data_IF_917362584889
#
_entry.id   IF_917362584889
#
_cell.length_a   1.000
_cell.length_b   1.000
_cell.length_c   1.000
_cell.angle_alpha   90.00
_cell.angle_beta   90.00
_cell.angle_gamma   90.00
#
_symmetry.space_group_name_H-M   'P 1'
#
loop_
_entity.id
_entity.type
_entity.pdbx_description
1 polymer ?
#
# COMPACT_ATOMS: atom_id res chain seq x y z
N UNK A 1 -8.83 -16.22 -3.92
CA UNK A 1 -8.03 -14.84 -4.05
C UNK A 1 -8.72 -14.14 -3.63
N UNK A 2 -8.85 -13.46 -2.62
CA UNK A 2 -9.16 -12.13 -3.29
C UNK A 2 -8.69 -10.67 -3.85
N UNK A 3 -9.60 -9.83 -4.03
CA UNK A 3 -8.55 -9.00 -4.42
C UNK A 3 -9.01 -7.41 -3.61
N UNK A 4 -7.96 -7.31 -3.49
CA UNK A 4 -7.38 -5.80 -2.31
C UNK A 4 -7.26 -4.58 -2.84
N UNK A 5 -7.73 -3.56 -2.46
CA UNK A 5 -7.36 -2.59 -2.57
C UNK A 5 -6.61 -1.84 -1.19
N UNK A 6 -5.62 -1.45 -1.48
CA UNK A 6 -4.73 -0.91 -0.67
C UNK A 6 -4.69 0.44 -0.53
N UNK A 7 -5.39 1.66 0.14
CA UNK A 7 -5.87 3.00 0.23
C UNK A 7 -4.36 3.50 1.08
N UNK A 8 -3.59 4.36 0.70
CA UNK A 8 -2.23 5.04 1.64
C UNK A 8 -2.61 6.63 1.87
N UNK A 9 -2.49 7.00 2.47
CA UNK A 9 -2.90 8.60 3.30
C UNK A 9 -1.26 9.11 3.91
N UNK A 10 -1.34 10.62 3.93
CA UNK A 10 0.14 10.99 4.18
C UNK A 10 0.22 10.73 5.95
N UNK A 11 0.33 10.31 6.61
CA UNK A 11 0.48 9.56 7.63
C UNK A 11 2.34 9.03 8.01
N UNK A 12 2.52 9.23 9.23
CA UNK A 12 4.23 9.11 9.45
C UNK A 12 4.17 7.34 9.25
N UNK A 13 3.14 6.49 8.48
CA UNK A 13 3.58 4.73 8.33
C UNK A 13 3.29 4.50 7.43
N UNK A 14 3.14 5.51 6.78
CA UNK A 14 3.01 5.56 5.39
C UNK A 14 3.74 4.75 4.50
N UNK A 15 5.25 4.72 4.78
CA UNK A 15 6.42 4.06 4.11
C UNK A 15 6.24 2.86 4.14
N UNK A 16 5.46 1.92 5.18
CA UNK A 16 5.46 0.48 5.38
C UNK A 16 4.33 0.14 4.44
N UNK A 17 3.56 0.86 3.51
CA UNK A 17 2.55 0.47 2.50
C UNK A 17 3.18 -0.48 1.78
N UNK A 18 4.46 -0.20 1.07
CA UNK A 18 5.09 -1.09 0.49
C UNK A 18 5.25 -2.27 0.78
N UNK A 19 5.41 -2.47 2.13
CA UNK A 19 5.65 -3.84 3.16
C UNK A 19 4.09 -4.00 2.88
N UNK A 20 3.23 -4.06 3.33
CA UNK A 20 1.79 -4.17 3.40
C UNK A 20 1.32 -4.78 2.10
N UNK A 21 1.46 -4.24 0.70
CA UNK A 21 1.66 -4.61 -0.35
C UNK A 21 2.30 -5.55 -0.95
N UNK A 22 3.50 -6.06 -0.62
CA UNK A 22 3.94 -7.24 -0.51
C UNK A 22 3.69 -8.25 0.06
N UNK A 23 3.30 -8.38 1.18
CA UNK A 23 2.96 -9.27 1.54
C UNK A 23 1.36 -9.87 1.65
N UNK A 24 0.64 -9.11 1.04
CA UNK A 24 -0.86 -9.45 0.49
C UNK A 24 -0.39 -10.09 -1.23
N UNK A 25 -0.04 -9.71 -1.61
CA UNK A 25 0.76 -10.74 -3.14
C UNK A 25 1.64 -11.50 -3.07
N UNK A 26 2.61 -11.96 -1.99
CA UNK A 26 3.50 -12.99 -1.73
C UNK A 26 1.84 -13.89 -1.03
N UNK A 27 1.29 -13.63 -0.23
CA UNK A 27 -0.34 -14.39 -0.11
C UNK A 27 -0.83 -14.41 -0.71
N UNK A 28 -0.77 -14.65 -2.16
CA UNK A 28 -1.41 -14.56 -3.85
C UNK A 28 -2.62 -13.86 -3.84
N UNK A 29 -2.95 -12.53 -3.35
CA UNK A 29 -3.96 -11.86 -3.41
C UNK A 29 -3.63 -10.85 -4.29
N UNK A 30 -4.41 -10.51 -5.23
CA UNK A 30 -4.53 -9.23 -6.15
C UNK A 30 -4.42 -8.16 -5.66
N UNK A 31 -3.89 -7.18 -5.50
CA UNK A 31 -3.26 -6.06 -5.16
C UNK A 31 -3.38 -4.49 -6.00
N UNK A 32 -4.45 -3.64 -5.11
CA UNK A 32 -4.37 -2.48 -6.16
C UNK A 32 -4.25 -1.51 -5.26
N UNK A 33 -3.10 -0.36 -5.72
CA UNK A 33 -3.14 0.52 -4.43
C UNK A 33 -3.14 1.73 -4.79
N UNK A 34 -3.49 2.87 -4.17
CA UNK A 34 -4.17 4.25 -4.36
C UNK A 34 -3.45 5.10 -3.14
N UNK A 35 -3.11 6.01 -3.56
CA UNK A 35 -1.97 6.94 -2.97
C UNK A 35 -2.69 8.11 -2.81
N UNK A 36 -2.94 8.98 -1.81
CA UNK A 36 -2.72 10.66 -1.92
C UNK A 36 -1.31 11.00 -2.16
N UNK A 37 -1.32 12.25 -2.75
CA UNK A 37 -0.31 13.52 -3.03
C UNK A 37 0.44 13.32 -1.89
N UNK A 38 -0.23 13.69 -0.30
CA UNK A 38 0.86 13.19 0.51
C UNK A 38 1.19 12.36 1.10
N UNK A 39 0.86 11.51 0.76
CA UNK A 39 1.32 9.72 1.03
C UNK A 39 2.50 9.53 0.00
N UNK A 40 2.76 10.30 -0.57
CA UNK A 40 4.11 10.16 -1.85
C UNK A 40 5.21 10.82 -0.99
N UNK A 41 4.94 11.72 -0.49
CA UNK A 41 6.32 12.24 0.24
C UNK A 41 6.66 11.83 1.61
N UNK A 42 6.10 10.74 1.50
CA UNK A 42 6.65 9.61 3.01
C UNK A 42 7.19 8.33 2.00
N UNK A 43 7.26 7.91 0.79
CA UNK A 43 7.65 6.86 -0.08
C UNK A 43 8.45 7.17 -1.33
N UNK A 44 9.84 6.73 -0.86
CA UNK A 44 10.88 7.21 -2.11
C UNK A 44 11.26 5.69 -3.07
#
# INVERSE_FOLDING_TARGET
MPNILLGVTGGIAAYKAAETASLFTKSGHSVKTLMTESALKFIT
#
